data_IF_448272194968
#
_entry.id   IF_448272194968
#
_cell.length_a   1.000
_cell.length_b   1.000
_cell.length_c   1.000
_cell.angle_alpha   90.00
_cell.angle_beta   90.00
_cell.angle_gamma   90.00
#
_symmetry.space_group_name_H-M   'P 1'
#
loop_
_entity.id
_entity.type
_entity.pdbx_description
1 polymer ?
#
# COMPACT_ATOMS: atom_id res chain seq x y z
N UNK A 1 5.82 3.08 -15.21
CA UNK A 1 6.82 3.03 -14.02
C UNK A 1 5.48 1.93 -13.01
N UNK A 2 6.92 0.76 -13.02
CA UNK A 2 5.91 0.28 -11.02
C UNK A 2 6.37 0.82 -10.07
N UNK A 3 5.50 0.82 -9.04
CA UNK A 3 5.99 1.60 -7.78
C UNK A 3 5.86 0.05 -6.80
N UNK A 4 6.83 -0.17 -6.12
CA UNK A 4 6.83 -1.03 -5.07
C UNK A 4 6.37 -1.32 -4.11
N UNK A 5 6.16 -2.59 -3.66
CA UNK A 5 5.07 -2.18 -1.93
C UNK A 5 5.82 -3.53 -1.02
N UNK A 6 6.21 -2.66 -0.01
CA UNK A 6 6.91 -3.61 0.94
C UNK A 6 6.58 -4.44 1.89
N UNK A 7 5.35 -4.56 1.56
CA UNK A 7 4.44 -5.78 2.15
C UNK A 7 2.86 -5.80 1.39
N UNK A 8 2.46 -7.01 0.87
CA UNK A 8 1.31 -7.27 -0.13
C UNK A 8 0.86 -8.58 1.00
N UNK A 9 -0.54 -8.22 1.78
CA UNK A 9 -1.30 -9.07 2.05
C UNK A 9 -2.91 -9.70 1.24
N UNK A 10 -3.25 -10.82 1.41
CA UNK A 10 -4.70 -11.01 1.33
C UNK A 10 -5.28 -11.42 2.39
N UNK A 11 -6.64 -10.44 2.54
CA UNK A 11 -7.71 -11.33 3.58
C UNK A 11 -9.43 -10.77 3.03
N UNK A 12 -9.94 -11.84 3.16
CA UNK A 12 -11.20 -12.10 2.66
C UNK A 12 -11.65 -11.65 0.91
N UNK A 13 -10.25 -12.23 0.68
CA UNK A 13 -10.60 -11.64 -1.07
C UNK A 13 -10.16 -10.06 -1.50
N UNK A 14 -10.18 -9.42 -0.39
CA UNK A 14 -9.35 -8.08 -1.01
C UNK A 14 -7.76 -8.46 -0.84
N UNK A 15 -7.13 -7.52 -1.21
CA UNK A 15 -5.62 -7.28 -1.34
C UNK A 15 -5.42 -5.99 -0.12
N UNK A 16 -4.27 -6.13 0.15
CA UNK A 16 -3.93 -4.75 1.48
C UNK A 16 -2.19 -4.09 0.91
N UNK A 17 -2.18 -3.39 0.20
CA UNK A 17 -0.32 -3.04 -0.03
C UNK A 17 -0.29 -2.27 1.59
N UNK A 18 1.11 -2.19 2.05
CA UNK A 18 1.46 -1.49 3.26
C UNK A 18 3.28 -0.96 2.60
N UNK A 19 2.86 0.24 2.24
CA UNK A 19 4.12 0.92 2.57
C UNK A 19 4.99 1.34 4.32
N UNK A 20 6.20 0.88 4.61
CA UNK A 20 6.57 1.30 5.85
C UNK A 20 7.52 2.53 5.80
N UNK A 21 7.30 3.67 6.13
CA UNK A 21 8.16 4.64 6.76
C UNK A 21 8.87 5.31 7.78
N UNK A 22 9.83 5.41 8.12
CA UNK A 22 10.28 6.17 9.51
C UNK A 22 10.00 7.89 9.27
N UNK A 23 8.95 8.43 10.38
CA UNK A 23 8.96 9.61 10.86
C UNK A 23 7.45 9.82 10.23
N UNK A 24 7.13 11.04 9.58
CA UNK A 24 6.15 11.78 9.37
C UNK A 24 6.40 12.19 7.27
N UNK A 25 6.97 11.07 6.95
CA UNK A 25 7.17 11.31 5.25
C UNK A 25 5.72 10.03 4.77
N UNK A 26 4.95 10.51 4.29
CA UNK A 26 4.37 10.52 3.51
C UNK A 26 5.11 9.56 1.81
N UNK A 27 4.01 8.68 1.44
CA UNK A 27 3.98 7.98 0.40
C UNK A 27 3.24 8.02 -0.34
N UNK A 28 3.35 8.37 -2.33
CA UNK A 28 2.38 8.44 -2.75
C UNK A 28 1.92 7.01 -3.16
N UNK A 29 0.29 6.47 -3.40
CA UNK A 29 -0.10 5.50 -3.80
C UNK A 29 0.47 5.01 -5.42
N UNK A 30 0.55 3.45 -5.00
CA UNK A 30 0.80 2.92 -6.25
C UNK A 30 -0.43 3.48 -7.31
N UNK A 31 -0.62 3.33 -8.23
CA UNK A 31 -1.31 3.83 -8.99
C UNK A 31 -1.83 2.62 -9.72
N UNK A 32 -1.06 2.01 -10.06
CA UNK A 32 -1.04 0.43 -10.96
C UNK A 32 -1.39 -0.28 -10.09
N UNK A 33 -1.40 -0.22 -8.67
CA UNK A 33 -1.82 -1.81 -7.94
C UNK A 33 -3.48 -1.14 -7.65
N UNK A 34 -3.55 0.03 -7.31
CA UNK A 34 -4.67 0.57 -7.24
C UNK A 34 -6.11 0.07 -8.41
N UNK A 35 -5.17 0.50 -9.64
CA UNK A 35 -6.43 -0.05 -10.65
C UNK A 35 -6.47 -1.31 -11.16
N UNK A 36 -5.37 -2.03 -10.88
CA UNK A 36 -5.59 -3.66 -11.72
C UNK A 36 -6.06 -4.03 -10.80
N UNK A 37 -6.48 -3.94 -9.22
CA UNK A 37 -7.02 -4.96 -8.62
C UNK A 37 -8.18 -4.44 -7.63
N UNK A 38 -9.56 -4.25 -8.29
CA UNK A 38 -10.72 -3.74 -8.24
C UNK A 38 -10.77 -3.50 -6.66
N UNK A 39 -10.18 -4.49 -5.83
CA UNK A 39 -10.61 -4.42 -4.27
C UNK A 39 -9.35 -4.20 -3.17
N UNK A 40 -8.22 -3.29 -4.40
CA UNK A 40 -6.74 -3.14 -3.53
C UNK A 40 -7.26 -1.88 -2.70
N UNK A 41 -6.62 -2.04 -1.62
CA UNK A 41 -6.38 -1.13 -0.67
C UNK A 41 -5.21 -0.69 -0.24
N UNK A 42 -4.28 -0.07 -0.08
CA UNK A 42 -2.88 0.58 0.24
C UNK A 42 -2.86 1.57 1.22
N UNK A 43 -2.20 1.62 1.85
CA UNK A 43 -2.09 2.60 3.37
C UNK A 43 -0.26 2.62 3.86
N UNK A 44 -0.01 4.17 4.60
CA UNK A 44 1.49 3.83 4.82
C UNK A 44 1.42 3.83 6.46
N UNK A 45 2.39 2.84 7.22
CA UNK A 45 2.80 2.90 8.50
C UNK A 45 3.56 3.38 8.56
N UNK A 46 3.40 4.25 9.40
CA UNK A 46 4.28 4.71 10.36
C UNK A 46 4.63 5.13 11.60
N UNK A 47 5.07 5.86 12.81
CA UNK A 47 5.50 5.47 13.93
C UNK A 47 4.15 5.86 14.81
N UNK A 48 2.89 6.51 13.47
CA UNK A 48 2.20 7.51 14.62
C UNK A 48 0.82 6.83 14.22
N UNK A 49 0.87 5.20 13.78
CA UNK A 49 -0.42 4.51 13.30
C UNK A 49 0.03 2.81 13.25
#
# INVERSE_FOLDING_TARGET
MGAEIDYLGKRQGKLFGFEMKYGKRGARPPKTFLSEYENAEWRVVNEEN
#
